data_IF_232033328198
#
_entry.id   IF_232033328198
#
_cell.length_a   1.000
_cell.length_b   1.000
_cell.length_c   1.000
_cell.angle_alpha   90.00
_cell.angle_beta   90.00
_cell.angle_gamma   90.00
#
_symmetry.space_group_name_H-M   'P 1'
#
loop_
_entity.id
_entity.type
_entity.pdbx_description
1 polymer ?
#
# COMPACT_ATOMS: atom_id res chain seq x y z
N UNK A 1 14.79 -5.71 1.69
CA UNK A 1 14.53 -6.34 2.10
C UNK A 1 13.60 -7.10 2.20
N UNK A 2 13.34 -7.61 1.51
CA UNK A 2 12.61 -8.12 1.74
C UNK A 2 12.00 -7.18 1.94
N UNK A 3 11.50 -6.92 2.70
CA UNK A 3 10.17 -6.13 2.69
C UNK A 3 9.45 -6.61 1.98
N UNK A 4 10.07 -7.10 0.91
CA UNK A 4 9.71 -7.07 -0.32
C UNK A 4 8.58 -7.77 -0.56
N UNK A 5 8.33 -8.47 0.41
CA UNK A 5 7.10 -9.49 0.20
C UNK A 5 5.98 -8.81 0.54
N UNK A 6 5.79 -7.60 0.92
CA UNK A 6 4.72 -6.48 0.66
C UNK A 6 4.74 -6.18 -0.70
N UNK A 7 5.71 -5.97 -1.07
CA UNK A 7 5.85 -5.82 -2.09
C UNK A 7 5.02 -6.40 -3.63
N UNK A 8 4.55 -8.28 -3.18
CA UNK A 8 4.08 -8.55 -4.13
C UNK A 8 2.74 -8.34 -3.49
N UNK A 9 2.01 -7.73 -2.86
CA UNK A 9 1.05 -7.74 -2.43
C UNK A 9 0.44 -7.10 -3.36
N UNK A 10 0.81 -5.93 -4.07
CA UNK A 10 -0.05 -4.99 -5.26
C UNK A 10 -0.22 -5.56 -6.46
N UNK A 11 1.18 -6.66 -6.95
CA UNK A 11 0.89 -7.37 -7.71
C UNK A 11 0.84 -9.01 -7.74
N UNK A 12 0.59 -9.80 -6.68
CA UNK A 12 0.99 -11.09 -6.64
C UNK A 12 -0.10 -11.63 -5.28
N UNK A 13 0.86 -13.01 -4.65
CA UNK A 13 0.21 -13.12 -4.31
C UNK A 13 -0.63 -13.00 -2.61
N UNK A 14 0.45 -12.27 -2.07
CA UNK A 14 -0.34 -11.67 -0.51
C UNK A 14 -1.45 -10.52 -1.01
N UNK A 15 -1.64 -10.33 -1.74
CA UNK A 15 -3.30 -9.26 -1.97
C UNK A 15 -4.04 -10.64 -2.77
N UNK A 16 -3.51 -11.35 -2.88
CA UNK A 16 -4.09 -12.45 -3.99
C UNK A 16 -5.62 -12.42 -3.79
N UNK A 17 -5.94 -12.79 -2.32
CA UNK A 17 -7.16 -12.91 -1.93
C UNK A 17 -8.53 -11.46 -2.23
N UNK A 18 -7.60 -10.22 -2.19
CA UNK A 18 -8.43 -9.09 -2.89
C UNK A 18 -8.49 -9.01 -4.25
N UNK A 19 -7.08 -8.81 -4.92
CA UNK A 19 -6.87 -9.09 -6.31
C UNK A 19 -7.91 -10.17 -7.29
N UNK A 20 -7.72 -11.74 -6.80
CA UNK A 20 -8.93 -12.43 -6.97
C UNK A 20 -10.51 -12.09 -7.19
N UNK A 21 -10.54 -11.11 -6.49
CA UNK A 21 -12.20 -10.81 -6.28
C UNK A 21 -12.89 -9.80 -7.23
N UNK A 22 -11.18 -9.28 -7.94
CA UNK A 22 -11.76 -8.26 -8.50
C UNK A 22 -11.71 -9.31 -10.42
N UNK A 23 -12.75 -8.57 -11.07
CA UNK A 23 -12.57 -9.25 -12.67
C UNK A 23 -11.08 -8.81 -13.36
N UNK A 24 -11.08 -9.56 -14.24
CA UNK A 24 -9.24 -9.85 -15.12
C UNK A 24 -9.84 -8.28 -15.87
N UNK A 25 -10.74 -8.04 -15.98
CA UNK A 25 -10.40 -6.39 -16.61
C UNK A 25 -9.81 -5.16 -15.72
N UNK A 26 -10.39 -5.62 -14.30
CA UNK A 26 -10.13 -4.75 -13.81
C UNK A 26 -8.71 -4.48 -13.42
N UNK A 27 -8.56 -5.81 -13.10
CA UNK A 27 -6.78 -5.94 -12.86
C UNK A 27 -5.81 -5.60 -13.65
N UNK A 28 -6.36 -5.87 -14.66
CA UNK A 28 -5.52 -5.65 -16.52
C UNK A 28 -5.46 -3.87 -16.42
N UNK A 29 -6.61 -3.38 -15.82
CA UNK A 29 -6.53 -1.96 -16.26
C UNK A 29 -5.88 -1.26 -14.83
N UNK A 30 -5.71 -1.74 -13.83
CA UNK A 30 -4.61 -1.27 -13.04
C UNK A 30 -3.36 -1.03 -13.20
N UNK A 31 -3.50 -2.62 -13.80
CA UNK A 31 -1.26 -3.09 -13.99
C UNK A 31 -1.29 -2.07 -15.18
N UNK A 32 -1.95 -1.70 -16.29
CA UNK A 32 -1.36 -1.17 -17.00
C UNK A 32 -1.41 0.49 -16.96
N UNK A 33 -2.09 0.93 -15.79
CA UNK A 33 -2.28 2.28 -15.64
C UNK A 33 -1.14 2.80 -14.73
N UNK A 34 -0.68 1.59 -14.49
CA UNK A 34 1.02 2.25 -13.61
C UNK A 34 2.05 1.42 -14.05
N UNK A 35 3.53 2.40 -14.27
CA UNK A 35 4.31 1.77 -15.07
C UNK A 35 5.36 1.44 -13.69
N UNK A 36 5.87 0.99 -14.61
CA UNK A 36 6.94 -0.08 -13.52
C UNK A 36 7.29 0.31 -12.15
N UNK A 37 8.11 1.94 -12.35
CA UNK A 37 8.69 2.29 -11.25
C UNK A 37 7.39 3.40 -10.68
N UNK A 38 6.38 3.29 -10.73
CA UNK A 38 5.36 3.91 -10.39
C UNK A 38 4.85 2.45 -9.09
N UNK A 39 5.04 1.47 -10.08
CA UNK A 39 4.61 0.11 -8.94
C UNK A 39 5.52 -0.08 -7.61
N UNK A 40 6.81 0.19 -8.57
CA UNK A 40 7.80 0.15 -7.33
C UNK A 40 7.86 0.69 -6.08
N UNK A 41 7.41 2.08 -6.06
CA UNK A 41 7.38 3.12 -5.20
C UNK A 41 5.93 2.60 -4.51
N UNK A 42 5.15 2.10 -4.89
CA UNK A 42 3.81 2.41 -4.20
C UNK A 42 4.19 1.04 -3.03
N UNK A 43 4.92 -0.46 -4.08
CA UNK A 43 5.33 -1.47 -3.17
C UNK A 43 5.71 -0.79 -1.82
N UNK A 44 6.82 -0.42 -2.11
CA UNK A 44 7.70 0.54 -0.90
C UNK A 44 6.94 1.03 -0.05
N UNK A 45 6.11 1.94 -0.04
CA UNK A 45 5.04 2.69 0.65
C UNK A 45 4.47 1.73 1.28
N UNK A 46 3.34 0.69 0.47
CA UNK A 46 2.90 -0.21 1.18
C UNK A 46 3.70 -0.86 2.27
N UNK A 47 4.92 -1.11 1.80
CA UNK A 47 5.94 -1.79 2.90
C UNK A 47 6.08 -1.15 4.37
N UNK A 48 6.13 0.05 4.25
CA UNK A 48 6.21 0.94 4.94
C UNK A 48 5.03 1.15 5.75
N UNK A 49 3.91 0.92 5.34
CA UNK A 49 2.78 0.90 6.00
C UNK A 49 2.50 -0.21 6.98
N UNK A 50 2.59 -0.93 6.51
CA UNK A 50 3.00 -2.80 7.28
C UNK A 50 3.69 -2.68 8.12
N UNK A 51 4.58 -2.10 8.44
CA UNK A 51 5.68 -2.19 9.12
C UNK A 51 5.31 -1.49 10.18
N UNK A 52 4.82 0.12 10.20
CA UNK A 52 4.12 1.06 11.03
C UNK A 52 3.30 -0.11 11.77
N UNK A 53 2.28 -0.79 10.93
CA UNK A 53 0.86 -1.02 11.27
C UNK A 53 1.19 -2.21 12.48
N UNK A 54 2.55 -3.12 11.67
CA UNK A 54 3.06 -4.09 12.96
C UNK A 54 3.07 -4.02 13.98
N UNK A 55 4.10 -2.73 14.13
CA UNK A 55 5.25 -2.00 15.20
C UNK A 55 3.72 -1.72 16.14
N UNK A 56 2.96 -0.61 15.68
CA UNK A 56 1.93 -0.24 16.75
C UNK A 56 0.90 -0.84 17.07
N UNK A 57 0.99 -2.01 16.67
CA UNK A 57 -0.40 -3.42 16.77
C UNK A 57 -1.92 -2.98 15.98
N UNK A 58 -1.95 -2.70 14.97
CA UNK A 58 -2.66 -2.52 14.68
C UNK A 58 -2.66 -3.32 13.20
N UNK A 59 -4.12 -2.97 12.77
CA UNK A 59 -3.96 -3.71 11.34
C UNK A 59 -3.63 -2.93 9.77
N UNK A 60 -3.45 -3.64 9.14
CA UNK A 60 -3.00 -3.09 7.67
C UNK A 60 -3.83 -3.21 6.71
N UNK A 61 -4.22 -4.15 6.85
CA UNK A 61 -5.66 -4.66 5.65
C UNK A 61 -6.70 -5.57 6.36
N UNK A 62 -7.74 -5.40 6.45
CA UNK A 62 -8.18 -3.88 6.49
C UNK A 62 -7.91 -2.70 6.96
N UNK A 63 -7.27 -1.66 6.98
CA UNK A 63 -7.14 -0.75 7.80
C UNK A 63 -8.15 -0.28 8.26
N UNK A 64 -7.93 0.83 9.46
CA UNK A 64 -9.12 1.53 9.23
C UNK A 64 -8.66 2.95 9.31
N UNK A 65 -9.87 3.85 9.12
CA UNK A 65 -9.59 5.32 8.91
C UNK A 65 -8.91 5.89 10.13
N UNK A 66 -8.43 5.34 11.28
CA UNK A 66 -7.98 6.02 12.44
C UNK A 66 -6.52 5.31 12.45
N UNK A 67 -6.36 4.33 11.78
CA UNK A 67 -4.95 3.71 11.66
C UNK A 67 -4.33 4.66 10.31
N UNK A 68 -5.07 4.71 9.64
CA UNK A 68 -4.21 5.83 8.14
C UNK A 68 -4.12 7.10 8.94
N UNK A 69 -4.77 7.37 9.47
CA UNK A 69 -4.69 9.06 10.21
C UNK A 69 -3.42 9.04 10.78
N UNK A 70 -3.44 7.70 11.57
CA UNK A 70 -2.26 7.32 12.88
C UNK A 70 -0.69 7.66 12.17
N UNK A 71 -1.01 6.59 10.40
CA UNK A 71 0.29 6.68 9.80
C UNK A 71 0.70 7.88 9.57
N UNK A 72 -0.50 8.87 8.98
CA UNK A 72 0.14 10.35 8.42
C UNK A 72 0.53 10.97 9.09
N UNK A 73 -0.13 10.84 10.49
CA UNK A 73 0.42 11.90 11.57
C UNK A 73 2.08 11.54 11.88
N UNK A 74 2.17 10.14 11.63
CA UNK A 74 4.04 9.55 11.93
C UNK A 74 4.47 9.71 10.81
N UNK A 75 4.30 10.05 9.55
CA UNK A 75 4.74 10.25 8.72
C UNK A 75 5.30 11.85 8.51
N UNK A 76 4.44 12.76 8.83
CA UNK A 76 4.30 14.21 9.16
C UNK A 76 5.42 14.41 10.01
N UNK A 77 5.35 13.92 11.22
CA UNK A 77 6.34 14.31 12.39
C UNK A 77 7.66 13.83 12.02
N UNK A 78 7.88 12.49 11.42
CA UNK A 78 9.04 12.28 10.49
C UNK A 78 9.90 12.87 10.15
N UNK A 79 8.89 14.02 9.22
CA UNK A 79 9.88 14.96 8.14
C UNK A 79 9.68 14.44 6.81
N UNK A 80 8.74 13.38 6.62
CA UNK A 80 8.07 13.33 5.20
C UNK A 80 8.03 13.92 4.16
N UNK A 81 7.73 14.24 2.86
CA UNK A 81 7.41 15.23 1.91
C UNK A 81 6.37 14.61 2.18
N UNK A 82 5.54 16.25 1.46
CA UNK A 82 3.84 15.83 1.02
C UNK A 82 3.79 15.12 0.26
N UNK A 83 4.71 14.87 -1.09
CA UNK A 83 4.56 14.46 -1.73
C UNK A 83 4.89 12.57 -1.80
N UNK A 84 5.45 12.19 -0.43
CA UNK A 84 5.96 11.24 -0.36
C UNK A 84 4.40 10.62 0.59
N UNK A 85 4.13 11.30 1.20
CA UNK A 85 2.59 11.07 1.92
C UNK A 85 1.75 10.71 1.01
N UNK A 86 1.79 11.42 -0.12
CA UNK A 86 0.52 11.38 -0.98
C UNK A 86 0.73 9.90 -1.52
N UNK A 87 1.84 9.66 -1.87
CA UNK A 87 2.00 8.00 -2.28
C UNK A 87 1.57 7.17 -1.66
N UNK A 88 2.31 7.23 -0.30
CA UNK A 88 1.58 6.50 0.82
C UNK A 88 -0.09 6.02 0.75
N UNK A 89 -0.13 7.52 1.02
CA UNK A 89 -2.11 7.35 0.81
C UNK A 89 -2.34 6.74 -0.62
N UNK A 90 -1.68 6.50 -1.51
CA UNK A 90 -2.13 5.96 -3.10
C UNK A 90 -2.10 4.52 -2.40
N UNK A 91 -1.09 4.10 -2.25
CA UNK A 91 -0.34 3.10 -1.76
C UNK A 91 -1.22 2.15 -1.47
N UNK A 92 -2.14 2.67 0.16
CA UNK A 92 -2.94 2.33 1.16
C UNK A 92 -4.23 1.97 0.21
N UNK A 93 -4.12 2.96 -0.53
CA UNK A 93 -5.66 2.88 -1.73
C UNK A 93 -5.67 2.33 -2.60
N UNK A 94 -4.88 1.87 -2.67
CA UNK A 94 -4.78 0.51 -4.07
C UNK A 94 -5.04 -0.77 -3.50
N UNK A 95 -4.22 -0.83 -2.55
CA UNK A 95 -3.82 -1.98 -2.01
C UNK A 95 -5.29 -2.53 -1.09
N UNK A 96 -6.32 -1.81 -0.67
CA UNK A 96 -7.59 -1.98 0.02
C UNK A 96 -8.84 -2.04 -1.31
N UNK A 97 -8.31 -1.56 -2.60
CA UNK A 97 -9.06 -1.76 -3.59
C UNK A 97 -8.97 -2.95 -4.12
N UNK A 98 -7.49 -3.93 -4.57
CA UNK A 98 -7.06 -4.97 -5.02
C UNK A 98 -7.78 -5.94 -4.12
#
# INVERSE_FOLDING_TARGET
MKQINSLEIIDRSDLAPHAERLNGKTRELLKSARSESTRRVYRVQWTNFEKYCEQSGQTSLPATVGTVADFIGFMVESGYKASTIGQSLSAIGLAHRL
#
